data_IF_665320213687
#
_entry.id   IF_665320213687
#
_cell.length_a   1.000
_cell.length_b   1.000
_cell.length_c   1.000
_cell.angle_alpha   90.00
_cell.angle_beta   90.00
_cell.angle_gamma   90.00
#
_symmetry.space_group_name_H-M   'P 1'
#
loop_
_entity.id
_entity.type
_entity.pdbx_description
1 polymer ?
#
# COMPACT_ATOMS: atom_id res chain seq x y z
N UNK A 1 0.49 -3.34 -12.86
CA UNK A 1 1.14 -4.22 -11.97
C UNK A 1 -0.44 -5.07 -12.21
N UNK A 2 -1.32 -4.28 -11.08
CA UNK A 2 -2.71 -4.74 -11.00
C UNK A 2 -3.25 -5.12 -12.11
N UNK A 3 -3.47 -4.99 -13.55
CA UNK A 3 -3.99 -4.44 -14.55
C UNK A 3 -3.46 -6.41 -14.93
N UNK A 4 -2.23 -6.25 -14.40
CA UNK A 4 -0.84 -7.13 -15.61
C UNK A 4 -1.50 -8.90 -14.72
N UNK A 5 -1.54 -8.35 -13.18
CA UNK A 5 -2.08 -9.81 -12.40
C UNK A 5 -3.64 -10.04 -12.62
N UNK A 6 -4.27 -10.07 -13.66
CA UNK A 6 -5.56 -10.32 -14.04
C UNK A 6 -6.51 -9.65 -13.06
N UNK A 7 -6.62 -7.88 -12.24
CA UNK A 7 -6.89 -7.66 -11.59
C UNK A 7 -8.05 -6.89 -12.35
N UNK A 8 -9.32 -6.87 -12.07
CA UNK A 8 -10.67 -5.99 -12.26
C UNK A 8 -11.27 -4.92 -11.02
N UNK A 9 -11.70 -3.71 -11.95
CA UNK A 9 -12.65 -3.20 -10.97
C UNK A 9 -11.62 -2.61 -9.86
N UNK A 10 -10.70 -1.47 -10.45
CA UNK A 10 -9.54 -1.21 -9.79
C UNK A 10 -10.39 -0.08 -9.67
N UNK A 11 -10.35 0.70 -8.63
CA UNK A 11 -10.65 2.12 -7.72
C UNK A 11 -9.69 2.08 -7.01
N UNK A 12 -9.43 3.60 -7.24
CA UNK A 12 -8.41 4.15 -6.30
C UNK A 12 -8.97 5.29 -5.78
N UNK A 13 -8.72 5.90 -3.94
CA UNK A 13 -9.15 6.78 -3.80
C UNK A 13 -7.75 7.26 -2.93
N UNK A 14 -7.67 8.48 -3.02
CA UNK A 14 -6.82 9.35 -2.32
C UNK A 14 -6.90 10.20 -1.19
N UNK A 15 -6.63 10.68 -0.16
CA UNK A 15 -7.31 10.71 1.18
C UNK A 15 -6.08 12.25 1.38
N UNK A 16 -5.29 12.55 0.90
CA UNK A 16 -4.28 13.38 0.80
C UNK A 16 -3.22 13.03 1.85
N UNK A 17 -2.73 14.23 2.11
CA UNK A 17 -1.43 14.11 3.83
C UNK A 17 -2.24 14.33 4.46
N UNK A 18 -2.33 13.46 5.44
CA UNK A 18 -2.66 13.19 6.92
C UNK A 18 -1.58 13.29 7.77
N UNK A 19 -1.38 13.76 9.47
CA UNK A 19 -0.57 13.57 9.75
C UNK A 19 -0.23 12.12 10.87
N UNK A 20 0.83 11.75 10.75
CA UNK A 20 0.52 9.97 11.46
C UNK A 20 0.87 10.13 12.95
N UNK A 21 0.08 8.58 13.51
CA UNK A 21 -0.22 8.53 14.98
C UNK A 21 1.62 8.89 15.95
N UNK A 22 2.52 8.41 15.07
CA UNK A 22 3.79 8.15 15.36
C UNK A 22 4.32 8.68 14.30
N UNK A 23 5.85 9.41 14.71
CA UNK A 23 7.10 8.82 13.92
C UNK A 23 7.75 7.94 12.91
N UNK A 24 7.86 7.65 11.81
CA UNK A 24 8.05 6.10 11.05
C UNK A 24 9.37 6.61 10.41
N UNK A 25 10.35 5.54 10.96
CA UNK A 25 11.68 5.78 10.05
C UNK A 25 11.97 4.24 8.90
N UNK A 26 11.80 5.24 7.65
CA UNK A 26 12.50 4.14 6.19
C UNK A 26 13.70 4.05 5.93
N UNK A 27 14.37 3.39 5.53
CA UNK A 27 15.83 3.53 5.02
C UNK A 27 15.47 3.46 3.18
N UNK A 28 16.02 4.06 2.41
CA UNK A 28 16.24 3.93 0.93
C UNK A 28 17.25 3.00 0.40
N UNK A 29 17.00 3.13 -1.00
CA UNK A 29 18.13 2.45 -1.61
C UNK A 29 19.55 3.13 -1.72
N UNK A 30 19.53 4.41 -1.44
CA UNK A 30 20.63 5.42 -0.99
C UNK A 30 21.09 5.09 0.22
N UNK A 31 21.01 4.63 0.99
CA UNK A 31 21.21 4.25 2.59
C UNK A 31 20.87 5.04 3.58
N UNK A 32 20.24 6.32 3.14
CA UNK A 32 19.51 7.46 4.07
C UNK A 32 18.56 6.53 4.53
N UNK A 33 18.14 6.91 6.25
CA UNK A 33 17.28 6.97 7.01
C UNK A 33 15.98 8.02 7.01
N UNK A 34 14.87 7.72 6.34
CA UNK A 34 14.19 9.03 6.88
C UNK A 34 12.77 8.94 7.62
N UNK A 35 13.14 9.79 8.41
CA UNK A 35 11.99 10.34 9.30
C UNK A 35 10.69 10.69 9.22
N UNK A 36 9.39 10.35 9.09
CA UNK A 36 8.29 11.03 8.44
C UNK A 36 7.24 10.96 10.08
N UNK A 37 6.65 12.35 9.59
CA UNK A 37 5.21 12.71 10.61
C UNK A 37 4.17 12.88 10.20
N UNK A 38 4.43 13.01 8.91
CA UNK A 38 3.09 13.08 7.50
C UNK A 38 3.39 11.98 6.98
N UNK A 39 2.17 11.88 6.57
CA UNK A 39 1.76 10.66 4.88
C UNK A 39 1.11 10.23 4.03
N UNK A 40 1.00 10.17 2.92
CA UNK A 40 -0.38 10.36 1.75
C UNK A 40 -0.72 8.97 2.00
N UNK A 41 -2.10 9.11 1.82
CA UNK A 41 -2.90 7.72 2.32
C UNK A 41 -3.47 7.46 0.99
N UNK A 42 -3.18 6.55 0.75
CA UNK A 42 -3.74 5.70 -1.28
C UNK A 42 -4.48 4.65 -0.70
N UNK A 43 -5.86 4.66 -0.92
CA UNK A 43 -6.75 3.36 -0.77
C UNK A 43 -6.98 2.75 -2.18
N UNK A 44 -7.32 1.60 -2.54
CA UNK A 44 -7.03 0.40 -3.34
C UNK A 44 -7.92 -0.76 -2.75
N UNK A 45 -9.23 -0.51 -3.98
CA UNK A 45 -10.41 -1.49 -4.09
C UNK A 45 -10.18 -1.88 -5.03
N UNK A 46 -10.13 -3.53 -5.12
CA UNK A 46 -9.45 -4.27 -6.51
C UNK A 46 -10.13 -5.80 -6.06
N UNK A 47 -10.74 -6.43 -6.82
CA UNK A 47 -10.05 -7.93 -7.29
C UNK A 47 -9.32 -8.30 -7.95
N UNK A 48 -8.34 -8.80 -7.82
CA UNK A 48 -7.31 -10.08 -8.14
C UNK A 48 -7.22 -11.37 -7.41
N UNK A 49 -6.57 -12.40 -8.22
CA UNK A 49 -6.55 -13.63 -8.28
C UNK A 49 -5.17 -13.71 -6.51
N UNK A 50 -5.69 -14.84 -6.10
CA UNK A 50 -4.88 -15.17 -4.59
C UNK A 50 -3.71 -15.24 -4.75
N UNK A 51 -2.86 -15.70 -6.18
CA UNK A 51 -1.73 -16.64 -6.12
C UNK A 51 -0.90 -15.16 -6.75
N UNK A 52 -1.74 -14.05 -7.02
CA UNK A 52 -1.44 -12.27 -7.68
C UNK A 52 -0.93 -11.53 -6.51
N UNK A 53 -1.37 -11.58 -5.17
CA UNK A 53 -1.46 -10.61 -4.12
C UNK A 53 0.39 -10.67 -3.91
N UNK A 54 1.02 -11.93 -3.73
CA UNK A 54 2.41 -11.88 -2.83
C UNK A 54 3.24 -11.39 -3.58
N UNK A 55 3.12 -10.91 -5.10
CA UNK A 55 4.20 -9.96 -6.34
C UNK A 55 3.52 -8.94 -6.16
N UNK A 56 2.41 -8.42 -5.77
CA UNK A 56 2.13 -7.31 -5.13
C UNK A 56 2.71 -6.46 -3.92
N UNK A 57 2.54 -7.25 -3.25
CA UNK A 57 2.92 -6.95 -1.44
C UNK A 57 5.13 -6.86 -1.60
N UNK A 58 5.28 -7.92 -2.40
CA UNK A 58 6.60 -7.89 -2.11
C UNK A 58 7.59 -6.43 -2.83
N UNK A 59 6.77 -6.12 -4.06
CA UNK A 59 7.30 -4.82 -4.87
C UNK A 59 6.43 -3.81 -4.20
N UNK A 60 5.44 -3.35 -3.47
CA UNK A 60 5.44 -2.48 -2.64
C UNK A 60 6.38 -2.06 -1.49
N UNK A 61 7.10 -3.07 -1.01
CA UNK A 61 7.76 -3.11 0.47
C UNK A 61 9.21 -2.64 -0.34
N UNK A 62 9.01 -3.43 -1.76
CA UNK A 62 10.62 -2.64 -2.13
C UNK A 62 10.74 -1.38 -2.67
N UNK A 63 9.39 -0.43 -2.91
CA UNK A 63 9.47 0.56 -3.10
C UNK A 63 9.96 1.57 -1.70
N UNK A 64 10.33 2.69 -2.35
CA UNK A 64 11.00 3.92 -1.48
C UNK A 64 10.42 4.75 -1.09
N UNK A 65 9.16 5.14 -1.37
CA UNK A 65 8.45 6.20 -1.37
C UNK A 65 7.28 5.70 -0.92
N UNK A 66 7.18 4.15 -0.53
CA UNK A 66 6.32 3.48 0.27
C UNK A 66 6.77 3.34 1.96
N UNK A 67 6.34 3.53 2.24
CA UNK A 67 6.79 3.63 3.73
C UNK A 67 6.35 2.67 4.75
N UNK A 68 4.94 2.59 4.28
CA UNK A 68 3.92 1.57 4.84
C UNK A 68 3.33 0.92 3.83
N UNK A 69 3.07 -0.61 3.76
CA UNK A 69 1.88 -1.38 2.60
C UNK A 69 0.68 -1.84 3.75
N UNK A 70 -0.04 -1.79 3.77
CA UNK A 70 -1.24 -3.40 3.80
C UNK A 70 -2.38 -3.44 2.89
N UNK A 71 -2.15 -5.06 2.71
CA UNK A 71 -3.43 -5.82 2.17
C UNK A 71 -4.62 -6.46 3.26
N UNK A 72 -5.74 -6.30 2.72
CA UNK A 72 -6.85 -6.54 3.62
C UNK A 72 -8.02 -7.15 3.12
N UNK A 73 -8.21 -8.20 2.42
CA UNK A 73 -9.54 -9.30 2.20
C UNK A 73 -10.36 -8.90 3.19
N UNK A 74 -11.50 -8.14 1.96
CA UNK A 74 -12.69 -7.71 2.47
C UNK A 74 -13.70 -9.13 2.92
N UNK A 75 -14.31 -9.04 4.14
CA UNK A 75 -15.75 -10.03 3.86
C UNK A 75 -17.09 -9.05 4.10
N UNK A 76 -18.45 -9.42 3.62
CA UNK A 76 -19.23 -9.20 4.36
C UNK A 76 -19.33 -9.41 5.76
N UNK A 77 -19.89 -7.88 6.14
CA UNK A 77 -19.66 -7.79 7.79
C UNK A 77 -21.40 -8.49 8.31
N UNK A 78 -21.75 -9.48 8.96
CA UNK A 78 -22.67 -10.13 9.37
C UNK A 78 -23.03 -9.21 10.66
N UNK A 79 -23.82 -8.02 11.36
CA UNK A 79 -23.92 -8.23 12.60
C UNK A 79 -24.87 -9.21 13.12
#
# INVERSE_FOLDING_TARGET
>A
LLVAGGGMYIEVFNRGVIPLAYSIKRKNKAGETNTYLDGIYLLFTYFTKPESIGALETRLKTDDDVIRSSSFKIRKRKY
#
